data_IF_810526230572
#
_entry.id   IF_810526230572
#
_cell.length_a   1.000
_cell.length_b   1.000
_cell.length_c   1.000
_cell.angle_alpha   90.00
_cell.angle_beta   90.00
_cell.angle_gamma   90.00
#
_symmetry.space_group_name_H-M   'P 1'
#
loop_
_entity.id
_entity.type
_entity.pdbx_description
1 polymer ?
#
# COMPACT_ATOMS: atom_id res chain seq x y z
N UNK A 1 18.02 -48.60 47.81
CA UNK A 1 17.53 -47.73 47.44
C UNK A 1 17.92 -46.77 46.53
N UNK A 2 17.46 -47.33 45.17
CA UNK A 2 17.95 -46.41 44.06
C UNK A 2 17.07 -45.62 43.36
N UNK A 3 17.27 -44.19 42.88
CA UNK A 3 16.38 -43.18 42.67
C UNK A 3 16.93 -42.88 41.33
N UNK A 4 15.57 -43.53 40.20
CA UNK A 4 15.51 -42.93 38.76
C UNK A 4 15.29 -41.95 38.61
N UNK A 5 16.21 -40.69 38.46
CA UNK A 5 16.24 -39.63 37.41
C UNK A 5 15.27 -39.76 36.55
N UNK A 6 14.10 -39.20 36.33
CA UNK A 6 13.39 -39.24 34.95
C UNK A 6 13.78 -37.96 34.01
N UNK A 7 14.12 -38.65 32.58
CA UNK A 7 15.40 -37.60 32.14
C UNK A 7 13.95 -37.11 31.19
N UNK A 8 13.67 -35.35 31.07
CA UNK A 8 13.13 -34.65 30.30
C UNK A 8 13.20 -35.09 29.17
N UNK A 9 12.03 -35.45 28.20
CA UNK A 9 12.00 -35.37 26.84
C UNK A 9 12.17 -33.97 26.68
N UNK A 10 12.95 -33.71 25.02
CA UNK A 10 13.60 -32.64 24.86
C UNK A 10 12.83 -32.03 23.48
N UNK A 11 11.83 -30.96 23.94
CA UNK A 11 11.21 -30.04 22.59
C UNK A 11 11.93 -29.83 21.57
N UNK A 12 13.29 -29.84 21.68
CA UNK A 12 14.13 -29.49 20.70
C UNK A 12 14.55 -29.99 19.11
N UNK A 13 14.01 -31.46 19.44
CA UNK A 13 13.98 -32.45 18.40
C UNK A 13 13.08 -32.47 17.43
N UNK A 14 11.65 -31.95 17.87
CA UNK A 14 10.80 -31.83 16.81
C UNK A 14 11.13 -30.66 15.91
N UNK A 15 11.12 -29.59 17.15
CA UNK A 15 11.33 -27.92 15.95
C UNK A 15 12.92 -28.40 15.05
N UNK A 16 13.85 -29.32 15.42
CA UNK A 16 14.67 -29.25 14.01
C UNK A 16 14.44 -30.39 12.92
N UNK A 17 13.54 -30.97 13.30
CA UNK A 17 12.99 -31.78 12.31
C UNK A 17 12.09 -30.86 11.49
N UNK A 18 11.50 -29.96 12.40
CA UNK A 18 10.20 -29.25 11.29
C UNK A 18 11.22 -28.05 10.68
N UNK A 19 11.98 -27.77 11.13
CA UNK A 19 12.86 -26.44 10.32
C UNK A 19 13.37 -26.68 9.54
N UNK A 20 14.17 -28.65 9.03
CA UNK A 20 14.57 -29.33 8.25
C UNK A 20 13.37 -29.47 7.09
N UNK A 21 12.52 -30.14 7.14
CA UNK A 21 11.40 -30.11 6.50
C UNK A 21 10.74 -28.92 5.51
N UNK A 22 10.99 -27.75 6.75
CA UNK A 22 10.41 -26.76 5.68
C UNK A 22 11.51 -25.90 4.83
N UNK A 23 12.95 -26.50 5.49
CA UNK A 23 13.71 -25.70 4.60
C UNK A 23 14.42 -26.04 3.15
N UNK A 24 13.54 -27.58 3.38
CA UNK A 24 13.44 -28.03 2.11
C UNK A 24 12.71 -28.31 1.34
N UNK A 25 11.58 -27.87 1.59
CA UNK A 25 10.06 -27.53 0.86
C UNK A 25 10.59 -26.41 -0.05
N UNK A 26 11.22 -24.98 0.72
CA UNK A 26 11.15 -23.77 0.41
C UNK A 26 12.33 -23.73 -0.47
N UNK A 27 13.07 -24.57 -0.44
CA UNK A 27 14.67 -24.59 -0.97
C UNK A 27 15.43 -23.61 -0.29
N UNK A 28 15.37 -23.19 0.63
CA UNK A 28 15.61 -22.18 1.88
C UNK A 28 17.01 -22.36 2.74
N UNK A 29 18.01 -21.90 3.18
CA UNK A 29 18.60 -22.48 4.13
C UNK A 29 18.16 -22.97 5.20
N UNK A 30 19.21 -23.23 6.12
CA UNK A 30 18.16 -24.00 7.50
C UNK A 30 18.11 -22.27 8.27
N UNK A 31 18.77 -21.27 8.46
CA UNK A 31 18.50 -20.34 9.44
C UNK A 31 17.62 -19.35 9.18
N UNK A 32 17.05 -19.41 7.49
CA UNK A 32 16.11 -18.77 7.54
C UNK A 32 14.53 -19.62 7.83
N UNK A 33 14.47 -21.01 6.75
CA UNK A 33 13.37 -21.62 8.14
C UNK A 33 13.37 -21.51 9.41
N UNK A 34 14.40 -21.73 10.03
CA UNK A 34 14.17 -21.45 11.47
C UNK A 34 13.51 -19.74 11.99
N UNK A 35 14.03 -18.77 11.15
CA UNK A 35 13.46 -17.76 11.67
C UNK A 35 11.83 -17.66 11.24
N UNK A 36 11.54 -17.85 10.10
CA UNK A 36 10.06 -18.37 9.42
C UNK A 36 9.05 -18.99 10.46
N UNK A 37 9.86 -20.29 10.63
CA UNK A 37 8.96 -20.96 11.75
C UNK A 37 8.95 -20.29 13.11
N UNK A 38 9.86 -19.90 13.94
CA UNK A 38 9.33 -19.17 14.71
C UNK A 38 8.40 -17.82 14.56
N UNK A 39 8.48 -17.28 13.70
CA UNK A 39 7.59 -15.78 13.11
C UNK A 39 6.26 -16.26 12.79
N UNK A 40 6.03 -17.98 12.33
CA UNK A 40 4.66 -18.54 12.81
C UNK A 40 4.04 -18.89 13.82
N UNK A 41 5.16 -19.52 15.10
CA UNK A 41 4.60 -19.79 16.18
C UNK A 41 4.16 -18.02 16.79
N UNK A 42 4.77 -17.36 16.92
CA UNK A 42 4.51 -16.07 17.30
C UNK A 42 3.39 -15.17 17.00
N UNK A 43 3.21 -15.61 16.03
CA UNK A 43 1.69 -14.92 15.18
C UNK A 43 0.21 -15.73 15.71
N UNK A 44 0.82 -17.09 15.96
CA UNK A 44 -0.44 -18.27 16.19
C UNK A 44 -0.94 -17.57 17.78
N UNK A 45 0.64 -17.22 18.33
CA UNK A 45 0.47 -17.07 19.91
C UNK A 45 -0.16 -15.57 19.94
N UNK A 46 0.10 -14.46 19.14
CA UNK A 46 -0.47 -12.88 18.94
C UNK A 46 -1.98 -13.22 18.72
N UNK A 47 -2.47 -14.42 18.10
CA UNK A 47 -3.49 -14.67 17.39
C UNK A 47 -4.29 -14.84 18.68
N UNK A 48 -4.00 -15.48 19.78
CA UNK A 48 -4.48 -16.29 20.79
C UNK A 48 -4.85 -15.92 21.82
N UNK A 49 -4.35 -14.09 22.02
CA UNK A 49 -4.40 -12.96 23.02
C UNK A 49 -5.26 -11.98 22.37
N UNK A 50 -5.71 -11.99 21.03
CA UNK A 50 -6.28 -10.59 20.83
C UNK A 50 -7.79 -10.99 21.87
N UNK A 51 -8.83 -10.21 21.95
CA UNK A 51 -9.96 -10.70 22.35
C UNK A 51 -10.48 -9.92 20.44
N UNK A 52 -11.65 -10.32 19.95
CA UNK A 52 -12.03 -11.55 18.76
C UNK A 52 -12.59 -9.95 18.30
N UNK A 53 -11.59 -9.08 17.51
CA UNK A 53 -11.75 -7.82 17.10
C UNK A 53 -12.42 -8.00 16.01
N UNK A 54 -13.90 -8.03 15.32
CA UNK A 54 -14.73 -8.41 14.64
C UNK A 54 -14.32 -9.33 13.99
N UNK A 55 -14.55 -10.58 13.41
CA UNK A 55 -14.05 -11.41 12.23
C UNK A 55 -14.69 -10.78 10.99
N UNK A 56 -14.10 -9.80 10.13
CA UNK A 56 -14.49 -9.68 9.07
C UNK A 56 -15.24 -10.83 8.50
N UNK A 57 -16.38 -10.18 7.64
CA UNK A 57 -17.00 -11.65 6.42
C UNK A 57 -15.62 -12.37 5.87
N UNK A 58 -15.73 -13.74 6.20
CA UNK A 58 -14.75 -14.86 5.52
C UNK A 58 -14.61 -14.47 4.27
N UNK A 59 -13.27 -13.84 3.15
CA UNK A 59 -13.19 -13.87 2.06
C UNK A 59 -12.26 -12.27 1.60
N UNK A 60 -12.90 -11.30 2.53
CA UNK A 60 -12.42 -9.97 2.19
C UNK A 60 -10.58 -9.85 2.62
N UNK A 61 -10.88 -10.62 3.53
CA UNK A 61 -9.20 -10.37 3.97
C UNK A 61 -8.12 -11.50 3.20
N UNK A 62 -8.95 -12.76 3.18
CA UNK A 62 -8.32 -13.82 2.27
C UNK A 62 -8.05 -13.80 1.13
N UNK A 63 -8.54 -12.52 0.38
CA UNK A 63 -7.96 -12.22 -0.88
C UNK A 63 -6.90 -11.18 -0.37
N UNK A 64 -6.82 -10.29 0.42
CA UNK A 64 -5.45 -9.57 0.60
C UNK A 64 -4.24 -10.58 1.41
N UNK A 65 -4.82 -11.40 2.17
CA UNK A 65 -3.72 -12.21 2.65
C UNK A 65 -3.15 -12.55 1.69
N UNK A 66 -3.78 -12.99 0.58
CA UNK A 66 -2.95 -14.08 -0.74
C UNK A 66 -2.51 -13.29 -1.63
N UNK A 67 -2.82 -11.71 -1.75
CA UNK A 67 -1.89 -11.20 -2.14
C UNK A 67 -0.75 -10.63 -1.53
N UNK A 68 -0.51 -10.95 -0.51
CA UNK A 68 0.72 -10.36 0.04
C UNK A 68 1.50 -11.66 0.07
N UNK A 69 1.01 -12.76 0.56
CA UNK A 69 1.70 -14.02 0.12
C UNK A 69 2.40 -14.14 -1.18
N UNK A 70 1.45 -14.03 -2.18
CA UNK A 70 1.65 -13.83 -3.49
C UNK A 70 3.51 -12.85 -4.18
N UNK A 71 3.07 -11.87 -3.23
CA UNK A 71 4.11 -10.84 -3.41
C UNK A 71 5.65 -10.91 -2.60
N UNK A 72 5.01 -11.64 -1.21
CA UNK A 72 6.12 -12.46 -0.88
C UNK A 72 7.00 -13.22 -1.35
N UNK A 73 6.34 -14.04 -1.89
CA UNK A 73 6.92 -14.93 -3.02
C UNK A 73 7.57 -14.81 -4.31
N UNK A 74 7.68 -13.61 -4.90
CA UNK A 74 8.35 -13.11 -5.87
C UNK A 74 9.88 -13.05 -6.10
N UNK A 75 10.14 -14.21 -6.87
CA UNK A 75 11.59 -13.70 -6.88
C UNK A 75 12.47 -12.44 -7.19
N UNK A 76 13.68 -12.47 -6.65
CA UNK A 76 14.32 -11.53 -6.40
C UNK A 76 14.65 -10.01 -7.54
N UNK A 77 15.49 -10.68 -9.01
CA UNK A 77 14.36 -10.24 -9.79
C UNK A 77 13.34 -9.26 -10.61
N UNK A 78 12.21 -9.99 -10.15
CA UNK A 78 10.64 -9.81 -10.11
C UNK A 78 10.26 -8.21 -9.40
N UNK A 79 10.95 -8.25 -7.56
CA UNK A 79 11.04 -7.46 -7.04
C UNK A 79 11.79 -6.44 -7.09
N UNK A 80 12.95 -6.35 -7.81
CA UNK A 80 13.61 -5.72 -8.56
C UNK A 80 13.13 -4.21 -9.97
N UNK A 81 12.64 -4.92 -10.40
CA UNK A 81 11.79 -4.62 -11.65
C UNK A 81 10.70 -3.81 -11.28
N UNK A 82 9.73 -4.47 -10.28
CA UNK A 82 8.99 -3.78 -9.55
C UNK A 82 9.28 -2.61 -9.22
N UNK A 83 9.90 -2.70 -8.65
CA UNK A 83 10.62 -1.39 -7.33
C UNK A 83 11.49 -0.52 -7.97
N UNK A 84 11.90 -0.64 -9.38
CA UNK A 84 12.46 0.23 -10.57
C UNK A 84 11.41 0.89 -11.08
N UNK A 85 10.13 0.48 -11.01
CA UNK A 85 9.09 0.64 -11.77
C UNK A 85 8.34 1.83 -11.16
N UNK A 86 8.29 1.59 -9.49
CA UNK A 86 7.97 2.06 -8.34
C UNK A 86 8.81 3.67 -8.26
N UNK A 87 9.83 3.32 -8.72
CA UNK A 87 10.86 4.68 -8.49
C UNK A 87 10.62 5.60 -9.25
N UNK A 88 9.63 5.09 -10.38
CA UNK A 88 9.62 5.54 -12.26
C UNK A 88 8.77 7.07 -11.64
N UNK A 89 9.06 7.87 -11.38
CA UNK A 89 7.62 9.32 -11.70
C UNK A 89 7.31 10.29 -12.88
N UNK A 90 6.38 10.15 -13.00
CA UNK A 90 4.96 9.80 -12.36
C UNK A 90 4.07 8.55 -12.48
N UNK A 91 4.64 8.25 -13.67
CA UNK A 91 3.79 6.99 -14.41
C UNK A 91 3.79 5.46 -13.70
N UNK A 92 5.18 5.38 -13.34
CA UNK A 92 5.59 4.51 -13.28
C UNK A 92 5.11 4.40 -11.51
N UNK A 93 5.12 5.02 -10.64
CA UNK A 93 5.04 4.81 -9.18
C UNK A 93 3.53 4.61 -9.18
N UNK A 94 2.78 5.46 -10.24
CA UNK A 94 0.95 5.50 -10.43
C UNK A 94 0.92 3.92 -10.42
N UNK A 95 1.43 4.10 -11.60
CA UNK A 95 1.06 1.86 -12.10
C UNK A 95 1.61 0.88 -10.84
N UNK A 96 2.67 1.49 -10.45
CA UNK A 96 2.71 0.54 -9.09
C UNK A 96 2.27 0.19 -7.86
N UNK A 97 1.75 1.41 -7.73
CA UNK A 97 0.17 1.42 -7.10
C UNK A 97 -0.98 0.86 -7.28
N UNK A 98 -1.26 0.88 -8.19
CA UNK A 98 -2.68 0.32 -8.69
C UNK A 98 -2.57 -1.11 -8.79
N UNK A 99 -1.12 -1.76 -9.44
CA UNK A 99 -0.98 -3.15 -9.23
C UNK A 99 -0.83 -3.88 -7.57
N UNK A 100 -0.30 -3.07 -6.34
CA UNK A 100 0.01 -3.46 -5.53
C UNK A 100 -1.84 -3.17 -4.96
N UNK A 101 -2.40 -2.88 -5.12
CA UNK A 101 -4.01 -2.62 -4.50
C UNK A 101 -4.78 -2.79 -5.91
N UNK A 102 -5.00 -4.36 -6.51
CA UNK A 102 -5.70 -4.62 -7.84
C UNK A 102 -7.69 -3.81 -7.05
N UNK A 103 -8.42 -3.63 -7.96
CA UNK A 103 -9.87 -3.96 -7.63
C UNK A 103 -10.05 -4.61 -7.11
N UNK A 104 -10.99 -4.54 -5.60
CA UNK A 104 -11.82 -6.03 -5.25
C UNK A 104 -13.17 -6.35 -6.26
N UNK A 105 -13.07 -7.51 -6.55
CA UNK A 105 -13.86 -8.38 -7.25
C UNK A 105 -15.25 -8.49 -6.23
N UNK A 106 -16.10 -7.44 -6.14
CA UNK A 106 -17.27 -7.60 -5.40
C UNK A 106 -18.62 -6.04 -5.50
N UNK A 107 -18.89 -6.38 -4.58
CA UNK A 107 -20.62 -5.43 -4.33
C UNK A 107 -19.96 -3.61 -3.85
N UNK A 108 -18.57 -3.36 -4.01
CA UNK A 108 -17.83 -2.45 -3.11
C UNK A 108 -17.09 -1.96 -4.02
N UNK A 109 -17.53 -0.91 -4.86
CA UNK A 109 -16.24 -0.26 -5.72
C UNK A 109 -15.24 0.81 -5.22
N UNK A 110 -14.63 -0.09 -3.83
CA UNK A 110 -13.72 0.20 -3.77
C UNK A 110 -12.04 -0.08 -4.46
N UNK A 111 -11.07 0.95 -4.62
CA UNK A 111 -9.89 0.82 -5.38
C UNK A 111 -10.37 0.49 -6.90
N UNK A 112 -12.16 0.48 -7.67
CA UNK A 112 -12.12 0.39 -8.61
C UNK A 112 -11.61 1.64 -9.48
N UNK A 113 -12.14 1.78 -10.81
CA UNK A 113 -11.33 2.48 -11.58
C UNK A 113 -10.40 2.47 -12.47
N UNK A 114 -10.65 2.17 -13.92
CA UNK A 114 -9.89 1.44 -14.98
C UNK A 114 -8.88 2.85 -15.12
N UNK A 115 -9.07 4.15 -14.95
CA UNK A 115 -8.74 5.74 -14.97
C UNK A 115 -7.65 6.03 -13.37
N UNK A 116 -7.78 5.39 -12.45
CA UNK A 116 -7.02 5.31 -11.19
C UNK A 116 -5.65 5.35 -11.29
N UNK A 117 -4.68 4.99 -12.10
CA UNK A 117 -3.82 4.70 -12.57
C UNK A 117 -3.38 5.98 -13.08
N UNK A 118 -3.68 6.33 -14.15
CA UNK A 118 -4.00 8.11 -14.98
C UNK A 118 -4.46 8.84 -13.87
N UNK A 119 -5.12 8.72 -13.14
CA UNK A 119 -5.48 10.17 -11.87
C UNK A 119 -4.38 10.03 -11.49
N UNK A 120 -3.67 8.89 -10.36
CA UNK A 120 -2.40 9.64 -9.43
C UNK A 120 -1.05 10.13 -10.27
N UNK A 121 -1.27 9.35 -11.58
CA UNK A 121 0.34 9.73 -12.43
C UNK A 121 -0.25 11.30 -12.30
N UNK A 122 -1.11 11.69 -12.77
CA UNK A 122 -1.61 13.06 -12.89
C UNK A 122 -1.55 14.47 -11.37
N UNK A 123 -1.75 13.27 -10.55
CA UNK A 123 -1.99 14.02 -8.82
C UNK A 123 -0.01 14.81 -8.56
N UNK A 124 0.46 13.58 -8.93
CA UNK A 124 2.09 13.02 -8.91
C UNK A 124 2.44 14.59 -10.29
N UNK A 125 2.13 14.41 -11.23
CA UNK A 125 2.57 15.63 -12.21
C UNK A 125 2.59 16.99 -11.61
N UNK A 126 1.64 16.86 -11.15
CA UNK A 126 0.95 18.52 -10.19
C UNK A 126 1.91 18.71 -9.69
N UNK A 127 2.32 17.71 -8.52
CA UNK A 127 3.15 17.77 -7.47
C UNK A 127 4.48 18.31 -7.79
N UNK A 128 5.34 17.22 -8.97
CA UNK A 128 6.21 17.60 -9.34
C UNK A 128 6.56 19.30 -10.25
N UNK A 129 5.25 19.57 -10.43
CA UNK A 129 5.13 20.91 -11.07
C UNK A 129 5.55 21.87 -10.12
N UNK A 130 4.44 21.97 -8.92
CA UNK A 130 4.00 23.24 -7.77
C UNK A 130 4.95 22.78 -6.58
N UNK A 131 5.60 21.63 -6.01
CA UNK A 131 6.40 21.64 -5.49
C UNK A 131 7.77 20.58 -5.81
N UNK A 132 8.49 21.50 -6.42
CA UNK A 132 9.77 20.22 -6.98
C UNK A 132 10.30 19.85 -5.64
N UNK A 133 10.58 20.45 -4.97
CA UNK A 133 11.19 19.87 -3.41
C UNK A 133 10.41 18.72 -2.80
N UNK A 134 9.42 18.14 -3.24
CA UNK A 134 8.48 17.03 -2.63
C UNK A 134 9.07 15.97 -3.55
N UNK A 135 9.78 16.05 -4.86
CA UNK A 135 10.61 15.01 -5.46
C UNK A 135 11.67 14.48 -5.31
N UNK A 136 11.48 12.82 -4.88
CA UNK A 136 12.77 12.23 -3.52
C UNK A 136 14.09 11.80 -4.70
N UNK A 137 15.03 12.12 -3.86
CA UNK A 137 16.18 12.15 -4.51
C UNK A 137 16.70 11.18 -5.30
N UNK A 138 17.10 11.48 -6.42
CA UNK A 138 17.31 10.54 -7.53
C UNK A 138 18.18 8.80 -7.32
N UNK A 139 19.17 9.58 -6.17
CA UNK A 139 19.96 8.44 -6.24
C UNK A 139 19.31 7.79 -4.63
N UNK A 140 18.72 8.23 -3.84
CA UNK A 140 18.09 7.97 -3.28
C UNK A 140 17.06 6.79 -3.51
N UNK A 141 16.14 7.49 -4.81
CA UNK A 141 15.29 6.35 -5.10
C UNK A 141 16.36 5.38 -6.24
N UNK A 142 17.20 5.56 -6.42
CA UNK A 142 17.72 4.23 -7.40
C UNK A 142 18.43 3.52 -7.11
N UNK A 143 19.04 3.71 -5.58
CA UNK A 143 19.14 2.84 -4.25
C UNK A 143 18.45 2.19 -4.01
N UNK A 144 16.93 2.69 -3.78
CA UNK A 144 16.20 1.97 -3.03
C UNK A 144 15.58 0.87 -3.78
N UNK A 145 15.26 1.37 -5.07
CA UNK A 145 14.89 0.55 -6.14
C UNK A 145 15.85 -0.91 -6.62
N UNK A 146 16.79 -1.27 -6.38
CA UNK A 146 18.22 -1.37 -6.65
C UNK A 146 18.35 -2.87 -5.61
N UNK A 147 17.53 -2.16 -4.33
CA UNK A 147 17.11 -3.33 -2.36
C UNK A 147 16.01 -4.57 -3.35
N UNK A 148 15.24 -3.80 -4.13
CA UNK A 148 14.36 -4.95 -4.56
C UNK A 148 13.16 -4.73 -3.42
N UNK A 149 13.25 -3.40 -2.39
CA UNK A 149 12.51 -3.64 -1.33
C UNK A 149 11.45 -2.88 -1.44
N UNK A 150 9.92 -2.91 -1.55
CA UNK A 150 8.87 -2.20 -1.92
C UNK A 150 9.25 -0.78 -0.71
N UNK A 151 8.73 -1.38 0.58
CA UNK A 151 8.66 -0.50 2.11
C UNK A 151 10.15 0.55 1.67
N UNK A 152 11.31 0.38 1.35
CA UNK A 152 12.19 1.28 0.83
C UNK A 152 11.90 2.63 0.40
N UNK A 153 11.01 2.35 -1.50
CA UNK A 153 10.59 3.37 -2.04
C UNK A 153 9.65 3.71 -1.50
N UNK A 154 8.64 3.22 -0.77
CA UNK A 154 7.84 3.45 0.03
C UNK A 154 7.89 4.83 1.39
N UNK A 155 8.74 4.42 1.77
CA UNK A 155 9.38 5.67 2.63
C UNK A 155 10.02 6.86 2.19
N UNK A 156 11.23 6.65 0.60
CA UNK A 156 11.17 7.86 -0.16
C UNK A 156 10.05 8.53 -0.67
N UNK A 157 8.93 7.54 -0.90
CA UNK A 157 8.27 8.51 -1.64
C UNK A 157 6.88 9.19 -0.57
N UNK A 158 6.95 8.69 0.42
CA UNK A 158 5.95 8.97 1.58
C UNK A 158 5.68 10.61 1.25
N UNK A 159 6.22 11.25 1.68
CA UNK A 159 6.32 12.81 1.33
C UNK A 159 5.12 13.18 0.17
N UNK A 160 5.74 12.53 -0.86
CA UNK A 160 4.71 12.82 -2.03
C UNK A 160 3.71 12.13 -1.90
N UNK A 161 3.17 11.18 -1.85
CA UNK A 161 1.99 10.58 -1.58
C UNK A 161 1.18 11.02 -0.50
N UNK A 162 2.04 11.20 0.55
CA UNK A 162 0.98 12.42 1.19
C UNK A 162 0.02 13.22 0.50
N UNK A 163 1.32 14.23 0.08
CA UNK A 163 0.45 15.40 -0.75
C UNK A 163 -0.14 15.31 -1.51
N UNK A 164 0.13 13.90 -2.53
CA UNK A 164 -1.08 13.65 -3.50
C UNK A 164 -2.40 13.12 -2.82
N UNK A 165 -2.37 12.59 -1.93
CA UNK A 165 -3.39 11.86 -1.28
C UNK A 165 -4.60 13.71 -0.71
N UNK A 166 -3.64 14.35 0.06
CA UNK A 166 -4.33 15.84 0.51
C UNK A 166 -5.08 16.85 -0.94
N UNK A 167 -4.31 16.70 -1.91
CA UNK A 167 -5.13 17.63 -2.97
C UNK A 167 -6.28 16.35 -3.73
N UNK A 168 -6.75 15.59 -3.05
CA UNK A 168 -7.66 14.93 -3.50
C UNK A 168 -8.60 15.29 -2.81
N UNK A 169 -8.38 15.98 -1.23
CA UNK A 169 -9.69 17.05 -0.45
C UNK A 169 -9.56 18.54 -0.96
N UNK A 170 -8.71 18.97 -2.46
CA UNK A 170 -9.39 20.00 -2.42
C UNK A 170 -10.59 19.73 -3.40
N UNK A 171 -11.14 20.89 -4.15
CA UNK A 171 -12.54 21.33 -5.01
C UNK A 171 -11.87 20.53 -6.15
N UNK A 172 -12.73 19.93 -6.50
CA UNK A 172 -12.12 18.93 -7.75
C UNK A 172 -12.41 19.85 -9.25
N UNK A 173 -13.19 20.97 -9.11
CA UNK A 173 -13.15 21.84 -10.32
C UNK A 173 -11.51 22.58 -10.37
N UNK A 174 -11.16 22.99 -9.17
CA UNK A 174 -9.82 23.68 -8.68
C UNK A 174 -8.52 22.78 -9.04
N UNK A 175 -8.81 21.25 -8.52
CA UNK A 175 -7.79 20.24 -8.98
C UNK A 175 -7.47 19.92 -10.44
N UNK A 176 -8.42 19.54 -11.07
CA UNK A 176 -8.65 19.30 -12.61
C UNK A 176 -8.07 20.99 -13.49
N UNK A 177 -8.25 22.04 -13.24
CA UNK A 177 -7.39 23.28 -13.37
C UNK A 177 -6.10 23.09 -13.33
N UNK A 178 -5.61 22.66 -12.22
CA UNK A 178 -4.25 22.69 -11.71
C UNK A 178 -3.74 21.92 -12.32
N UNK A 179 -4.10 20.44 -12.38
CA UNK A 179 -4.13 19.17 -13.49
C UNK A 179 -3.49 19.65 -14.96
N UNK A 180 -4.86 20.28 -15.78
CA UNK A 180 -4.28 20.82 -16.77
C UNK A 180 -3.44 22.07 -17.25
N UNK A 181 -2.77 22.38 -15.99
CA UNK A 181 -1.98 23.90 -15.94
C UNK A 181 -0.49 23.36 -15.43
N UNK A 182 0.01 21.73 -15.29
CA UNK A 182 1.02 21.24 -14.72
C UNK A 182 1.56 20.50 -15.90
N UNK A 183 0.50 19.92 -16.67
CA UNK A 183 0.95 19.11 -17.71
C UNK A 183 1.03 20.01 -18.89
N UNK A 184 0.50 21.18 -19.20
CA UNK A 184 0.65 22.03 -20.20
C UNK A 184 2.46 22.68 -19.67
N UNK A 185 2.29 22.97 -18.40
CA UNK A 185 3.77 23.24 -18.25
C UNK A 185 4.65 22.71 -18.07
N UNK A 186 4.61 20.79 -18.15
CA UNK A 186 5.49 19.87 -18.05
C UNK A 186 5.61 19.54 -19.55
N UNK A 187 5.07 19.81 -20.65
CA UNK A 187 5.04 19.67 -22.15
C UNK A 187 6.45 20.54 -22.98
N UNK A 188 6.35 21.50 -22.14
CA UNK A 188 7.83 21.99 -22.19
C UNK A 188 8.94 21.74 -21.25
N UNK A 189 9.08 21.02 -20.61
CA UNK A 189 9.90 20.40 -20.21
C UNK A 189 11.77 19.93 -20.58
N UNK A 190 12.20 20.57 -19.65
CA UNK A 190 13.73 20.24 -20.79
C UNK A 190 14.64 18.54 -19.91
N UNK A 191 13.53 18.49 -19.25
CA UNK A 191 13.54 16.73 -18.80
C UNK A 191 12.46 15.85 -19.54
N UNK A 192 13.25 15.15 -20.64
CA UNK A 192 12.28 14.34 -21.81
C UNK A 192 11.41 13.27 -20.89
N UNK A 193 11.90 12.33 -19.98
CA UNK A 193 11.11 11.93 -19.33
C UNK A 193 9.53 12.72 -18.51
N UNK A 194 10.06 13.70 -17.51
CA UNK A 194 9.04 14.50 -17.37
C UNK A 194 8.06 15.07 -18.59
N UNK A 195 9.14 15.39 -19.70
CA UNK A 195 8.24 15.99 -21.17
C UNK A 195 7.56 14.69 -21.37
N UNK A 196 7.59 13.78 -21.66
CA UNK A 196 7.06 12.55 -22.82
C UNK A 196 5.94 12.08 -21.60
N UNK A 197 5.88 12.30 -20.16
CA UNK A 197 5.13 11.90 -19.51
C UNK A 197 3.93 12.96 -19.44
N UNK A 198 4.38 14.14 -19.49
CA UNK A 198 3.34 15.45 -19.68
C UNK A 198 2.55 15.11 -20.72
N UNK A 199 2.84 14.86 -21.81
CA UNK A 199 2.13 14.56 -23.16
C UNK A 199 1.23 13.45 -22.86
N UNK A 200 1.64 12.56 -22.70
CA UNK A 200 1.12 11.36 -22.62
C UNK A 200 -0.17 11.40 -22.07
N UNK A 201 0.01 11.94 -20.58
CA UNK A 201 -0.89 11.82 -19.59
C UNK A 201 -2.36 13.43 -20.05
N UNK A 202 -1.10 14.72 -20.84
CA UNK A 202 -2.00 14.98 -21.31
C UNK A 202 -3.24 15.00 -22.55
N UNK A 203 -2.96 13.58 -23.22
CA UNK A 203 -3.83 13.10 -24.19
C UNK A 203 -4.98 12.67 -23.39
N UNK A 204 -4.73 11.51 -22.39
CA UNK A 204 -5.63 10.95 -21.78
C UNK A 204 -6.53 12.15 -20.78
N UNK A 205 -6.22 12.82 -20.71
CA UNK A 205 -6.91 13.82 -19.87
C UNK A 205 -8.44 14.19 -20.85
N UNK A 206 -7.92 14.54 -22.13
CA UNK A 206 -8.48 14.75 -23.35
C UNK A 206 -9.46 14.08 -23.79
N UNK A 207 -8.76 12.52 -23.55
CA UNK A 207 -9.92 10.92 -23.66
C UNK A 207 -11.00 10.89 -23.33
N UNK A 208 -10.25 10.66 -21.68
CA UNK A 208 -10.65 9.80 -20.61
C UNK A 208 -11.59 10.78 -19.30
N UNK A 209 -12.86 10.68 -19.37
CA UNK A 209 -13.30 11.42 -18.23
C UNK A 209 -12.90 10.97 -16.98
N UNK A 210 -12.06 11.64 -16.42
CA UNK A 210 -10.94 10.67 -15.12
C UNK A 210 -11.96 11.56 -13.69
N UNK A 211 -13.09 12.22 -13.74
CA UNK A 211 -14.04 12.66 -12.48
C UNK A 211 -13.81 11.51 -12.00
N UNK A 212 -14.84 10.28 -12.02
CA UNK A 212 -15.16 9.03 -11.85
C UNK A 212 -14.01 8.30 -10.62
N UNK A 213 -12.74 8.56 -11.19
CA UNK A 213 -11.97 7.93 -10.51
C UNK A 213 -11.00 8.41 -9.46
N UNK A 214 -11.28 9.28 -8.67
CA UNK A 214 -10.65 10.23 -8.04
C UNK A 214 -10.91 9.50 -6.84
N UNK A 215 -12.20 8.67 -6.36
CA UNK A 215 -11.81 7.84 -4.97
C UNK A 215 -11.54 6.56 -5.22
N UNK A 216 -11.30 6.04 -6.53
CA UNK A 216 -9.82 4.81 -6.44
C UNK A 216 -8.51 4.88 -5.95
N UNK A 217 -8.15 6.33 -6.55
CA UNK A 217 -7.19 7.08 -6.15
C UNK A 217 -6.71 7.11 -4.44
N UNK A 218 -8.09 7.48 -4.12
CA UNK A 218 -7.89 8.14 -2.27
C UNK A 218 -7.66 6.87 -2.13
N UNK A 219 -8.46 5.59 -2.59
CA UNK A 219 -8.37 4.53 -1.55
C UNK A 219 -7.20 4.18 -1.85
N UNK A 220 -6.11 3.70 -3.07
CA UNK A 220 -5.04 3.53 -3.08
C UNK A 220 -4.31 4.04 -2.40
N UNK A 221 -4.53 5.49 -1.87
CA UNK A 221 -3.29 6.44 -1.41
C UNK A 221 -3.33 6.25 0.28
N UNK A 222 -5.18 5.86 0.67
CA UNK A 222 -5.43 5.90 2.21
C UNK A 222 -4.67 4.28 2.29
N UNK A 223 -4.90 3.53 1.62
CA UNK A 223 -4.82 2.03 2.07
C UNK A 223 -2.64 1.55 2.39
N UNK A 224 -1.95 3.01 1.55
CA UNK A 224 -0.65 2.62 1.47
C UNK A 224 -0.01 3.19 2.64
N UNK A 225 -0.81 4.47 2.82
CA UNK A 225 -0.60 5.71 4.13
C UNK A 225 -1.02 4.87 5.86
N UNK A 226 -2.05 4.32 5.54
CA UNK A 226 -2.34 3.86 7.04
C UNK A 226 -1.15 2.35 7.25
N UNK A 227 -0.17 2.09 6.38
CA UNK A 227 0.18 0.60 6.92
C UNK A 227 1.23 0.72 7.90
N UNK A 228 2.25 2.11 7.46
CA UNK A 228 3.32 2.39 8.66
C UNK A 228 2.83 2.89 9.78
N UNK A 229 1.69 3.01 9.80
CA UNK A 229 1.28 3.57 11.13
C UNK A 229 0.29 2.17 12.25
N UNK A 230 -0.05 1.05 11.42
CA UNK A 230 -1.03 -0.23 11.69
C UNK A 230 -2.37 0.57 11.86
N UNK A 231 -2.89 1.36 10.85
CA UNK A 231 -4.43 2.14 10.29
C UNK A 231 -5.03 1.01 9.91
N UNK A 232 -6.27 1.45 9.82
CA UNK A 232 -7.62 1.04 9.02
C UNK A 232 -7.64 1.65 7.56
N UNK A 233 -7.14 0.29 7.01
CA UNK A 233 -6.91 0.71 5.12
C UNK A 233 -8.78 1.33 4.75
N UNK A 234 -9.39 1.54 3.67
CA UNK A 234 -10.52 1.13 2.96
C UNK A 234 -10.94 -0.19 2.66
N UNK A 235 -11.54 -0.56 3.60
CA UNK A 235 -12.34 -1.89 2.91
C UNK A 235 -12.35 -2.69 5.01
N UNK A 236 -11.45 -2.31 5.66
CA UNK A 236 -11.81 -2.50 7.06
C UNK A 236 -13.07 -2.29 8.29
N UNK A 237 -13.52 -2.96 8.30
CA UNK A 237 -14.70 -3.15 9.37
C UNK A 237 -14.36 -2.52 11.15
N UNK A 238 -14.98 -1.66 10.78
CA UNK A 238 -14.96 -0.37 12.30
C UNK A 238 -16.25 -0.69 13.16
N UNK A 239 -16.97 -0.80 14.41
CA UNK A 239 -17.99 -0.43 15.02
C UNK A 239 -18.15 1.22 14.57
N UNK A 240 -19.06 1.57 13.46
CA UNK A 240 -20.27 0.98 13.18
C UNK A 240 -20.26 0.51 11.49
N UNK A 241 -19.64 0.55 11.06
CA UNK A 241 -19.54 0.46 9.56
C UNK A 241 -18.09 -0.29 9.03
N UNK A 242 -17.94 0.44 7.95
CA UNK A 242 -16.80 0.03 6.49
C UNK A 242 -15.83 1.36 6.67
N UNK A 243 -15.22 1.40 7.19
CA UNK A 243 -13.56 2.29 6.46
C UNK A 243 -13.76 2.80 4.78
N UNK A 244 -14.56 3.82 4.75
CA UNK A 244 -14.20 4.03 3.09
C UNK A 244 -13.09 4.93 3.24
N UNK A 245 -12.86 6.03 3.90
CA UNK A 245 -11.47 6.99 3.62
C UNK A 245 -10.74 7.30 5.11
N UNK A 246 -9.34 7.54 4.96
CA UNK A 246 -8.62 8.00 5.97
C UNK A 246 -8.79 9.66 5.70
N UNK A 247 -8.36 10.20 6.71
CA UNK A 247 -8.48 11.99 6.78
C UNK A 247 -7.48 12.03 8.08
N UNK A 248 -6.30 12.96 6.99
CA UNK A 248 -5.09 12.95 7.05
C UNK A 248 -4.75 14.54 7.77
N UNK A 249 -3.43 14.88 7.96
CA UNK A 249 -2.81 16.28 8.48
C UNK A 249 -1.53 16.09 7.37
N UNK A 250 -0.87 17.06 6.88
CA UNK A 250 0.21 17.43 6.48
C UNK A 250 1.30 16.02 6.92
N UNK A 251 1.71 15.47 8.10
CA UNK A 251 2.42 14.43 8.52
C UNK A 251 1.53 13.74 10.24
N UNK A 252 2.24 12.26 10.11
CA UNK A 252 1.75 11.66 10.87
C UNK A 252 0.57 10.23 10.81
N UNK A 253 0.38 10.08 11.85
CA UNK A 253 -1.20 8.90 11.29
C UNK A 253 -2.43 9.70 11.31
N UNK A 254 -3.44 8.99 10.84
CA UNK A 254 -4.61 9.59 10.11
C UNK A 254 -5.23 9.88 11.57
N UNK A 255 -5.86 11.17 11.40
CA UNK A 255 -6.55 12.17 12.20
C UNK A 255 -8.05 11.40 12.77
N UNK A 256 -8.90 10.87 11.72
CA UNK A 256 -10.05 10.40 12.21
C UNK A 256 -10.40 9.38 10.44
N UNK A 257 -11.32 8.63 10.71
CA UNK A 257 -12.01 7.56 9.51
C UNK A 257 -12.99 8.22 9.09
N UNK A 258 -13.33 8.02 7.57
CA UNK A 258 -14.68 8.26 7.08
C UNK A 258 -15.26 6.65 7.18
N UNK A 259 -16.41 6.18 8.10
CA UNK A 259 -17.09 5.19 8.01
C UNK A 259 -18.21 5.17 7.11
N UNK A 260 -18.96 4.03 6.15
CA UNK A 260 -19.85 3.92 5.98
C UNK A 260 -20.17 3.20 6.92
N UNK A 261 -22.03 3.40 7.89
CA UNK A 261 -22.20 2.41 8.66
C UNK A 261 -23.40 1.32 8.12
N UNK A 262 -23.15 -0.12 8.62
CA UNK A 262 -23.95 -1.29 8.24
C UNK A 262 -25.49 -0.95 7.73
N UNK A 263 -25.95 -0.71 6.73
CA UNK A 263 -27.26 -0.59 6.18
C UNK A 263 -27.22 0.98 5.95
N UNK A 264 -26.60 2.16 5.89
CA UNK A 264 -26.82 3.10 5.45
C UNK A 264 -25.83 3.46 4.69
N UNK A 265 -26.33 4.75 3.61
CA UNK A 265 -25.16 4.98 2.59
C UNK A 265 -24.91 6.82 3.18
N UNK A 266 -25.32 7.12 4.80
CA UNK A 266 -24.23 8.03 4.83
C UNK A 266 -22.94 7.78 5.76
N UNK A 267 -21.93 8.72 5.24
CA UNK A 267 -20.44 8.80 5.61
C UNK A 267 -20.52 9.14 7.43
N UNK A 268 -20.23 8.68 8.35
CA UNK A 268 -19.89 8.85 9.67
C UNK A 268 -18.57 9.19 10.14
N UNK A 269 -17.94 10.72 10.26
CA UNK A 269 -16.49 10.67 10.98
C UNK A 269 -16.23 10.11 11.80
N UNK A 270 -15.03 8.96 12.50
CA UNK A 270 -14.85 8.87 13.36
C UNK A 270 -13.37 9.10 13.64
N UNK A 271 -12.89 10.14 15.10
CA UNK A 271 -12.02 10.58 15.30
C UNK A 271 -10.76 9.48 15.99
N UNK A 272 -9.55 9.62 15.71
CA UNK A 272 -8.30 8.77 15.55
C UNK A 272 -8.13 9.55 17.11
N UNK A 273 -8.69 8.63 18.60
CA UNK A 273 -8.52 9.12 19.69
C UNK A 273 -6.72 9.32 19.82
N UNK A 274 -5.61 9.98 20.33
CA UNK A 274 -4.59 10.29 20.30
C UNK A 274 -4.10 9.06 21.74
N UNK A 275 -3.25 8.06 21.51
CA UNK A 275 -2.92 7.26 22.47
C UNK A 275 -2.04 6.94 22.94
#
# INVERSE_FOLDING_TARGET
MSVTRGRRAVPDRSRKRAIRALAAELGVAYSVAARLLEARTLRSEADSLRPSAGSFRPGADEHRAWMFAAREQRSFLARVTDTRLAADLPIGRATHLTRRFPPVCGVDPRFHGEGRETTMAMLYGVLLHESPGLRPAAAELSWAAELGEESAVDVACAALDRAARLLLDTDRWRLWARVETALTAGESSTDRRHRDAAILLGRELRTTSLRGFLDGARHTLDALLVEPYQGHPPGTRLPPGTVVSARWTRSGPPVAYDVCPDGSPTVVTIPVLPG
#
